data_IF_005381620572
#
_entry.id   IF_005381620572
#
_cell.length_a   1.000
_cell.length_b   1.000
_cell.length_c   1.000
_cell.angle_alpha   90.00
_cell.angle_beta   90.00
_cell.angle_gamma   90.00
#
_symmetry.space_group_name_H-M   'P 1'
#
loop_
_entity.id
_entity.type
_entity.pdbx_description
1 polymer ?
#
# COMPACT_ATOMS: atom_id res chain seq x y z
N UNK A 1 6.51 -41.12 -23.60
CA UNK A 1 5.99 -39.99 -24.52
C UNK A 1 7.21 -38.99 -23.56
N UNK A 2 7.88 -38.47 -24.76
CA UNK A 2 8.53 -37.14 -23.66
C UNK A 2 7.82 -36.32 -23.68
N UNK A 3 8.00 -35.20 -22.98
CA UNK A 3 7.22 -33.93 -22.15
C UNK A 3 7.08 -32.81 -24.00
N UNK A 4 5.84 -33.10 -24.51
CA UNK A 4 6.23 -31.76 -25.55
C UNK A 4 5.83 -30.72 -25.18
N UNK A 5 5.23 -29.98 -23.65
CA UNK A 5 5.73 -28.80 -23.25
C UNK A 5 6.02 -28.35 -21.63
N UNK A 6 6.38 -27.22 -21.59
CA UNK A 6 6.90 -27.21 -20.10
C UNK A 6 5.98 -27.56 -19.07
N UNK A 7 4.67 -27.87 -19.20
CA UNK A 7 3.51 -27.66 -18.29
C UNK A 7 3.33 -29.62 -17.89
N UNK A 8 3.94 -30.13 -18.94
CA UNK A 8 3.56 -31.87 -19.05
C UNK A 8 5.49 -32.36 -18.59
N UNK A 9 5.97 -31.59 -17.76
CA UNK A 9 6.89 -31.82 -16.83
C UNK A 9 6.59 -32.52 -15.32
N UNK A 10 6.98 -33.29 -14.36
CA UNK A 10 6.56 -33.51 -13.69
C UNK A 10 6.99 -32.01 -12.68
N UNK A 11 6.28 -32.23 -11.50
CA UNK A 11 5.97 -30.92 -11.09
C UNK A 11 7.34 -30.58 -10.33
N UNK A 12 7.90 -31.45 -9.49
CA UNK A 12 9.28 -30.87 -9.43
C UNK A 12 10.11 -30.02 -10.14
N UNK A 13 10.42 -30.54 -11.71
CA UNK A 13 10.87 -30.52 -12.12
C UNK A 13 10.84 -28.96 -12.95
N UNK A 14 9.29 -28.65 -13.13
CA UNK A 14 8.31 -27.29 -13.15
C UNK A 14 8.54 -26.67 -12.85
N UNK A 15 8.64 -26.78 -11.43
CA UNK A 15 8.56 -26.06 -9.79
C UNK A 15 9.89 -25.25 -9.97
N UNK A 16 10.71 -26.26 -10.28
CA UNK A 16 12.63 -25.93 -9.94
C UNK A 16 13.20 -24.88 -11.36
N UNK A 17 12.62 -25.12 -12.47
CA UNK A 17 12.57 -24.39 -13.46
C UNK A 17 12.02 -23.19 -13.04
N UNK A 18 10.60 -22.82 -12.92
CA UNK A 18 9.75 -21.79 -12.53
C UNK A 18 10.98 -21.04 -11.06
N UNK A 19 11.33 -22.01 -9.97
CA UNK A 19 12.45 -20.89 -9.38
C UNK A 19 13.78 -20.37 -9.64
N UNK A 20 14.53 -21.18 -10.84
CA UNK A 20 15.56 -20.46 -11.18
C UNK A 20 15.13 -19.50 -12.50
N UNK A 21 14.16 -19.36 -12.96
CA UNK A 21 13.11 -18.64 -13.68
C UNK A 21 12.99 -17.43 -13.06
N UNK A 22 12.16 -17.32 -11.65
CA UNK A 22 12.00 -16.29 -11.02
C UNK A 22 13.30 -15.37 -10.27
N UNK A 23 14.15 -16.36 -9.75
CA UNK A 23 15.63 -15.93 -9.23
C UNK A 23 16.34 -15.01 -10.26
N UNK A 24 16.45 -15.84 -12.05
CA UNK A 24 17.02 -14.73 -13.31
C UNK A 24 16.64 -13.42 -13.48
N UNK A 25 14.75 -13.28 -13.19
CA UNK A 25 14.23 -12.34 -14.41
C UNK A 25 13.42 -10.94 -13.38
N UNK A 26 13.16 -11.59 -11.89
CA UNK A 26 12.93 -10.40 -10.90
C UNK A 26 11.71 -11.28 -10.16
N UNK A 27 11.21 -10.98 -9.26
CA UNK A 27 9.90 -11.12 -8.28
C UNK A 27 8.32 -10.62 -9.41
N UNK A 28 8.78 -9.08 -9.84
CA UNK A 28 7.45 -8.62 -10.60
C UNK A 28 7.41 -9.20 -11.88
N UNK A 29 8.07 -9.61 -12.19
CA UNK A 29 8.09 -10.78 -13.62
C UNK A 29 7.02 -12.12 -13.13
N UNK A 30 7.83 -12.99 -12.18
CA UNK A 30 7.54 -14.15 -12.24
C UNK A 30 5.93 -14.00 -11.67
N UNK A 31 5.49 -12.95 -10.93
CA UNK A 31 3.95 -12.64 -11.34
C UNK A 31 2.97 -12.59 -12.33
N UNK A 32 3.94 -12.35 -13.15
CA UNK A 32 3.20 -12.38 -14.84
C UNK A 32 2.73 -13.39 -15.09
N UNK A 33 3.98 -15.06 -14.76
CA UNK A 33 3.85 -15.71 -14.86
C UNK A 33 2.25 -16.51 -14.63
N UNK A 34 2.00 -16.05 -13.60
CA UNK A 34 0.28 -16.06 -13.00
C UNK A 34 -0.97 -15.81 -14.34
N UNK A 35 -0.64 -15.88 -15.19
CA UNK A 35 -1.23 -14.85 -16.00
C UNK A 35 -1.28 -16.10 -17.30
N UNK A 36 -0.18 -16.61 -17.11
CA UNK A 36 -0.68 -17.75 -18.92
C UNK A 36 -1.73 -18.71 -18.19
N UNK A 37 -1.94 -19.47 -17.43
CA UNK A 37 -3.08 -20.38 -16.74
C UNK A 37 -2.88 -20.90 -15.40
N UNK A 38 -4.12 -21.56 -15.22
CA UNK A 38 -4.45 -21.56 -14.01
C UNK A 38 -3.39 -22.37 -12.67
N UNK A 39 -2.34 -23.76 -13.84
CA UNK A 39 -1.30 -24.18 -13.39
C UNK A 39 -0.48 -23.31 -12.89
N UNK A 40 0.24 -22.23 -13.95
CA UNK A 40 1.57 -21.59 -13.82
C UNK A 40 0.58 -20.52 -12.22
N UNK A 41 -0.31 -20.18 -12.08
CA UNK A 41 -0.86 -19.13 -10.89
C UNK A 41 -0.85 -20.15 -10.02
N UNK A 42 -1.08 -21.12 -9.88
CA UNK A 42 -0.98 -22.02 -8.58
C UNK A 42 0.85 -21.92 -7.78
N UNK A 43 1.36 -22.75 -8.99
CA UNK A 43 2.76 -22.82 -8.72
C UNK A 43 4.01 -22.29 -9.07
N UNK A 44 3.59 -21.10 -9.16
CA UNK A 44 4.63 -19.91 -9.27
C UNK A 44 4.26 -19.58 -7.51
N UNK A 45 2.98 -19.71 -6.96
CA UNK A 45 3.08 -19.24 -5.84
C UNK A 45 3.54 -20.47 -4.69
N UNK A 46 3.03 -21.59 -5.12
CA UNK A 46 4.04 -22.89 -4.36
C UNK A 46 5.53 -22.82 -4.48
N UNK A 47 5.87 -22.47 -5.28
CA UNK A 47 7.47 -22.13 -5.59
C UNK A 47 8.29 -20.93 -4.83
N UNK A 48 7.02 -19.98 -4.54
CA UNK A 48 7.72 -18.85 -3.48
C UNK A 48 7.37 -19.29 -2.17
N UNK A 49 6.77 -20.04 -1.48
CA UNK A 49 6.69 -20.76 -0.48
C UNK A 49 7.84 -21.86 0.03
N UNK A 50 8.11 -23.22 -1.09
CA UNK A 50 8.94 -24.21 -1.26
C UNK A 50 10.45 -23.86 -1.38
N UNK A 51 10.92 -22.96 -1.87
CA UNK A 51 12.13 -22.65 -2.26
C UNK A 51 12.16 -20.84 -1.31
N UNK A 52 11.37 -20.73 -0.69
CA UNK A 52 11.54 -19.29 -0.30
C UNK A 52 12.52 -18.35 -0.59
N UNK A 53 11.76 -17.76 -2.10
CA UNK A 53 12.13 -16.76 -2.44
C UNK A 53 12.22 -15.31 -1.86
N UNK A 54 10.86 -15.32 -0.92
CA UNK A 54 10.54 -13.90 -0.69
C UNK A 54 11.70 -13.61 0.79
N UNK A 55 12.71 -14.70 1.75
CA UNK A 55 13.19 -14.86 2.47
C UNK A 55 14.21 -13.91 2.52
N UNK A 56 14.50 -13.80 1.47
CA UNK A 56 16.27 -12.58 0.86
C UNK A 56 15.24 -10.95 0.22
N UNK A 57 13.98 -10.73 0.12
CA UNK A 57 13.81 -10.08 -0.61
C UNK A 57 13.32 -8.13 0.66
N UNK A 58 14.43 -7.68 -0.33
CA UNK A 58 14.39 -6.20 0.23
C UNK A 58 12.82 -5.24 -0.12
N UNK A 59 11.67 -5.85 -0.36
CA UNK A 59 10.81 -5.39 -0.55
C UNK A 59 10.01 -5.08 0.82
N UNK A 60 9.45 -3.77 0.77
CA UNK A 60 8.77 -3.61 2.09
C UNK A 60 7.38 -4.29 2.27
N UNK A 61 7.42 -4.80 3.32
CA UNK A 61 6.45 -5.66 4.27
C UNK A 61 4.90 -5.18 3.77
N UNK A 62 4.66 -3.81 4.00
CA UNK A 62 3.18 -2.91 3.09
C UNK A 62 3.18 -3.26 1.61
N UNK A 63 4.20 -3.19 1.08
CA UNK A 63 4.47 -3.20 -0.13
C UNK A 63 3.57 -4.89 -0.84
N UNK A 64 4.11 -5.87 -0.02
CA UNK A 64 3.27 -7.12 -0.16
C UNK A 64 2.02 -7.67 -0.03
N UNK A 65 1.53 -7.04 0.36
CA UNK A 65 -0.03 -6.94 0.95
C UNK A 65 -0.81 -8.51 1.46
N UNK A 66 -1.52 -8.80 0.95
CA UNK A 66 -2.51 -10.25 1.11
C UNK A 66 -1.36 -11.43 0.66
N UNK A 67 -0.38 -11.24 -0.32
CA UNK A 67 0.49 -12.42 -0.24
C UNK A 67 1.53 -12.30 0.46
N UNK A 68 2.05 -11.16 1.17
CA UNK A 68 3.15 -11.17 2.08
C UNK A 68 2.35 -11.81 3.56
N UNK A 69 1.51 -11.44 3.56
CA UNK A 69 0.29 -12.27 4.98
C UNK A 69 0.59 -13.69 4.90
N UNK A 70 -0.04 -14.17 3.51
CA UNK A 70 -0.29 -15.55 3.34
C UNK A 70 1.17 -16.21 3.27
N UNK A 71 2.58 -15.55 2.82
CA UNK A 71 3.30 -16.19 3.00
C UNK A 71 3.78 -16.66 4.12
N UNK A 72 3.74 -15.34 5.31
CA UNK A 72 4.27 -15.28 6.66
C UNK A 72 3.54 -15.69 7.81
N UNK A 73 2.21 -15.87 7.20
CA UNK A 73 1.41 -16.82 8.12
C UNK A 73 1.67 -18.85 7.99
N UNK A 74 2.18 -19.46 6.44
CA UNK A 74 2.39 -20.37 6.18
C UNK A 74 3.90 -20.71 6.44
N UNK A 75 4.81 -19.51 6.69
CA UNK A 75 6.15 -20.17 7.43
C UNK A 75 6.32 -20.24 8.68
N UNK A 76 5.53 -19.14 8.94
CA UNK A 76 5.64 -19.31 11.23
C UNK A 76 4.49 -20.54 11.15
N UNK A 77 3.70 -21.10 10.67
CA UNK A 77 3.03 -22.53 10.94
C UNK A 77 3.73 -23.70 10.66
N UNK A 78 5.09 -23.92 10.17
CA UNK A 78 5.65 -24.78 9.42
C UNK A 78 7.23 -24.91 10.45
N UNK A 79 6.45 -25.88 11.56
CA UNK A 79 8.02 -26.09 12.59
C UNK A 79 9.06 -26.25 12.08
N UNK A 80 9.60 -27.04 11.01
CA UNK A 80 10.40 -27.36 10.36
C UNK A 80 11.56 -26.36 9.84
N UNK A 81 10.54 -25.33 9.01
CA UNK A 81 11.90 -24.32 8.76
C UNK A 81 12.17 -23.16 9.59
N UNK A 82 13.34 -23.29 9.41
CA UNK A 82 14.92 -21.58 10.77
C UNK A 82 13.77 -20.33 10.42
N UNK A 83 13.40 -19.60 11.47
CA UNK A 83 12.63 -18.38 11.87
C UNK A 83 13.78 -17.64 12.76
N UNK A 84 13.88 -16.36 12.10
CA UNK A 84 14.04 -15.40 13.09
C UNK A 84 14.14 -15.48 14.51
N UNK A 85 14.73 -14.55 15.37
CA UNK A 85 14.31 -13.96 16.65
C UNK A 85 13.24 -13.76 16.76
N UNK A 86 12.86 -12.77 16.01
CA UNK A 86 11.63 -11.95 15.97
C UNK A 86 10.51 -12.80 15.31
N UNK A 87 10.78 -13.73 14.60
CA UNK A 87 9.57 -14.62 14.09
C UNK A 87 9.69 -15.64 15.14
N UNK A 88 10.42 -15.97 15.74
CA UNK A 88 10.04 -16.74 17.26
C UNK A 88 9.36 -16.12 18.28
N UNK A 89 9.75 -14.92 18.61
CA UNK A 89 9.19 -13.73 19.07
C UNK A 89 7.70 -14.39 19.01
N UNK A 90 7.47 -14.15 17.78
CA UNK A 90 5.22 -14.17 17.22
C UNK A 90 5.14 -15.41 17.05
N UNK A 91 5.73 -16.83 17.13
CA UNK A 91 5.40 -17.47 17.88
C UNK A 91 4.82 -17.74 19.16
N UNK A 92 5.79 -17.34 19.99
CA UNK A 92 5.04 -17.40 21.27
C UNK A 92 4.43 -16.62 21.74
N UNK A 93 3.83 -15.35 21.53
CA UNK A 93 3.04 -14.04 21.32
C UNK A 93 2.05 -15.07 21.03
N UNK A 94 1.76 -15.72 19.84
CA UNK A 94 0.27 -16.32 19.27
C UNK A 94 -0.13 -17.04 20.10
N UNK A 95 1.37 -18.15 20.47
CA UNK A 95 1.14 -19.36 22.15
C UNK A 95 0.46 -18.63 23.09
N UNK A 96 1.03 -17.71 23.48
CA UNK A 96 0.66 -16.86 24.95
C UNK A 96 -1.01 -16.52 24.44
N UNK A 97 -1.20 -15.75 23.69
CA UNK A 97 -3.04 -15.62 23.12
C UNK A 97 -3.73 -16.86 23.33
N UNK A 98 -3.53 -18.02 22.39
CA UNK A 98 -4.29 -19.03 22.40
C UNK A 98 -4.38 -19.62 23.55
N UNK A 99 -3.51 -18.94 24.81
CA UNK A 99 -3.66 -20.08 26.44
C UNK A 99 -4.44 -19.22 26.86
N UNK A 100 -4.53 -18.05 26.75
CA UNK A 100 -5.12 -16.93 27.41
C UNK A 100 -6.92 -16.74 26.77
N UNK A 101 -7.27 -17.70 25.39
CA UNK A 101 -8.42 -18.35 25.30
C UNK A 101 -8.89 -19.48 25.63
N UNK A 102 -7.64 -20.30 26.07
CA UNK A 102 -7.96 -21.50 26.50
C UNK A 102 -8.25 -22.52 25.36
N UNK A 103 -7.64 -22.08 24.50
CA UNK A 103 -8.12 -22.53 22.72
C UNK A 103 -6.25 -23.11 22.71
N UNK A 104 -5.84 -24.35 21.82
CA UNK A 104 -5.01 -25.15 21.80
C UNK A 104 -4.51 -24.64 20.09
N UNK A 105 -4.52 -25.70 19.71
CA UNK A 105 -3.85 -25.56 17.92
C UNK A 105 -4.94 -24.20 17.06
N UNK A 106 -6.30 -24.50 16.90
CA UNK A 106 -6.92 -23.62 16.64
C UNK A 106 -6.95 -22.04 16.46
N UNK A 107 -6.84 -21.92 17.72
CA UNK A 107 -6.12 -20.57 18.58
C UNK A 107 -4.84 -20.29 17.90
N UNK A 108 -4.04 -20.76 18.06
CA UNK A 108 -2.78 -20.35 17.80
C UNK A 108 -2.59 -20.27 16.22
N UNK A 109 -3.07 -20.83 15.52
CA UNK A 109 -3.41 -21.32 13.95
C UNK A 109 -4.10 -19.38 14.13
N UNK A 110 -5.13 -18.98 14.23
CA UNK A 110 -5.82 -17.90 14.35
C UNK A 110 -4.97 -16.66 14.96
N UNK A 111 -4.26 -16.83 15.81
CA UNK A 111 -3.26 -15.93 16.21
C UNK A 111 -2.13 -15.61 15.38
N UNK A 112 -1.55 -16.62 14.81
CA UNK A 112 -0.75 -16.28 13.92
C UNK A 112 -1.17 -15.22 12.49
N UNK A 113 -2.00 -15.69 12.33
CA UNK A 113 -3.03 -15.03 11.17
C UNK A 113 -3.44 -13.32 11.34
N UNK A 114 -3.49 -13.45 12.44
CA UNK A 114 -3.85 -12.11 12.96
C UNK A 114 -2.63 -11.15 13.15
N UNK A 115 -1.62 -11.93 13.86
CA UNK A 115 -0.03 -11.03 14.27
C UNK A 115 0.34 -10.68 12.82
N UNK A 116 0.61 -11.80 11.76
CA UNK A 116 1.27 -11.39 10.71
C UNK A 116 0.10 -10.50 9.45
N UNK A 117 -1.08 -10.70 9.80
CA UNK A 117 -2.01 -9.08 9.42
C UNK A 117 -1.61 -8.02 9.84
N UNK A 118 -1.34 -7.67 11.05
CA UNK A 118 -0.92 -6.73 12.26
C UNK A 118 0.06 -6.21 11.69
N UNK A 119 1.78 -7.17 11.55
CA UNK A 119 3.17 -6.87 11.10
C UNK A 119 3.07 -6.09 9.67
N UNK A 120 2.00 -6.33 8.44
CA UNK A 120 2.36 -6.25 7.22
C UNK A 120 1.47 -4.99 7.69
N UNK A 121 0.27 -4.66 7.63
CA UNK A 121 -0.28 -3.66 7.68
C UNK A 121 0.28 -2.32 8.64
N UNK A 122 1.47 -2.54 9.70
CA UNK A 122 1.76 -1.78 10.19
C UNK A 122 3.05 -0.98 9.47
N UNK A 123 3.10 0.25 9.51
CA UNK A 123 4.50 1.09 8.74
C UNK A 123 5.08 1.15 9.16
N UNK A 124 5.64 0.43 10.02
CA UNK A 124 7.05 0.01 10.57
C UNK A 124 7.97 -0.18 9.13
N UNK A 125 9.12 0.88 8.92
CA UNK A 125 9.38 0.24 7.87
C UNK A 125 10.70 -0.57 7.81
N UNK A 126 10.06 -2.41 7.52
CA UNK A 126 10.45 -2.81 7.56
C UNK A 126 10.34 -4.34 6.40
N UNK A 127 11.49 -5.05 5.40
CA UNK A 127 11.35 -5.65 4.56
C UNK A 127 11.21 -7.20 4.88
N UNK A 128 10.70 -8.09 4.05
CA UNK A 128 10.99 -9.43 4.37
C UNK A 128 11.94 -9.84 4.77
N UNK A 129 13.45 -8.87 4.16
CA UNK A 129 14.58 -9.85 4.72
C UNK A 129 14.60 -9.46 5.99
N UNK A 130 14.40 -7.78 6.03
CA UNK A 130 15.13 -7.70 8.16
C UNK A 130 13.79 -8.56 8.86
N UNK A 131 12.59 -9.01 8.11
CA UNK A 131 12.05 -9.82 8.98
C UNK A 131 12.04 -11.13 9.37
N UNK A 132 12.84 -11.85 8.54
CA UNK A 132 13.18 -13.34 8.06
C UNK A 132 14.64 -13.50 8.74
N UNK A 133 15.80 -12.77 8.84
CA UNK A 133 17.11 -12.80 9.23
C UNK A 133 17.57 -11.85 10.27
N UNK A 134 18.09 -12.14 11.11
CA UNK A 134 18.92 -11.53 12.42
C UNK A 134 19.87 -10.69 12.38
N UNK A 135 20.36 -11.16 10.82
CA UNK A 135 21.50 -9.93 10.48
C UNK A 135 21.48 -8.82 9.91
N UNK A 136 19.98 -8.22 9.85
CA UNK A 136 19.60 -6.82 10.04
C UNK A 136 19.97 -6.01 10.97
N UNK A 137 19.84 -6.73 12.70
CA UNK A 137 19.63 -5.90 13.38
C UNK A 137 20.86 -5.69 14.40
N UNK A 138 21.53 -5.51 14.58
CA UNK A 138 23.15 -5.38 15.81
C UNK A 138 22.86 -6.05 17.01
N UNK A 139 21.60 -6.03 17.50
CA UNK A 139 21.00 -6.08 18.82
C UNK A 139 20.07 -7.75 18.40
N UNK A 140 19.94 -8.66 19.46
CA UNK A 140 19.24 -9.89 19.41
C UNK A 140 17.69 -9.49 19.79
N UNK A 141 16.62 -10.04 19.04
CA UNK A 141 15.34 -9.68 19.89
C UNK A 141 14.89 -9.99 21.29
N UNK A 142 15.48 -9.18 21.76
CA UNK A 142 15.41 -9.10 23.65
C UNK A 142 13.95 -9.47 23.95
N UNK A 143 13.55 -9.73 25.67
CA UNK A 143 12.66 -10.57 26.26
C UNK A 143 12.00 -9.06 26.57
N UNK A 144 12.60 -7.66 26.83
CA UNK A 144 11.85 -6.34 26.98
C UNK A 144 11.15 -6.52 25.51
N UNK A 145 11.34 -6.29 24.48
CA UNK A 145 10.94 -6.37 23.52
C UNK A 145 9.81 -7.39 23.01
N UNK A 146 10.05 -8.63 23.81
CA UNK A 146 8.89 -9.67 23.52
C UNK A 146 8.06 -9.52 23.89
N UNK A 147 7.80 -8.46 25.54
CA UNK A 147 6.64 -8.64 26.30
C UNK A 147 6.12 -6.87 25.79
N UNK A 148 7.40 -6.28 26.00
CA UNK A 148 6.54 -4.80 24.73
C UNK A 148 5.53 -5.24 23.30
N UNK A 149 5.94 -6.16 22.59
CA UNK A 149 5.27 -6.72 21.52
C UNK A 149 3.99 -7.34 21.60
N UNK A 150 4.26 -8.35 23.17
CA UNK A 150 2.80 -9.02 23.73
C UNK A 150 1.73 -8.21 24.09
N UNK A 151 1.96 -6.62 24.93
CA UNK A 151 1.80 -5.44 25.49
C UNK A 151 0.81 -5.10 24.27
N UNK A 152 1.44 -4.44 22.87
CA UNK A 152 0.68 -4.57 21.73
C UNK A 152 -0.37 -5.59 20.77
N UNK A 153 0.12 -6.40 20.85
CA UNK A 153 -0.73 -7.71 20.10
C UNK A 153 -2.15 -8.06 21.39
N UNK A 154 -1.95 -8.01 22.52
CA UNK A 154 -2.77 -8.23 23.71
C UNK A 154 -3.68 -6.80 23.24
N UNK A 155 -3.77 -5.68 23.32
CA UNK A 155 -4.17 -4.06 22.79
C UNK A 155 -4.85 -4.72 21.46
N UNK A 156 -4.53 -5.14 20.39
CA UNK A 156 -5.08 -5.62 19.31
C UNK A 156 -6.13 -6.11 19.48
N UNK A 157 -5.78 -7.46 20.21
CA UNK A 157 -6.64 -8.39 20.00
C UNK A 157 -8.07 -8.08 21.45
N UNK A 158 -7.94 -7.34 22.41
CA UNK A 158 -8.86 -6.57 23.37
C UNK A 158 -8.56 -7.85 24.96
N UNK A 159 -7.05 -8.27 24.75
CA UNK A 159 -7.05 -9.67 25.62
C UNK A 159 -6.46 -8.52 27.34
N UNK A 160 -7.41 -8.05 27.41
CA UNK A 160 -7.23 -7.22 29.22
C UNK A 160 -6.92 -7.52 29.95
N UNK A 161 -6.83 -9.09 30.76
CA UNK A 161 -6.26 -9.60 31.58
C UNK A 161 -4.70 -9.79 31.25
N UNK A 162 -3.73 -9.66 29.91
CA UNK A 162 -2.52 -9.40 29.67
C UNK A 162 -2.37 -8.36 29.67
N UNK A 163 -3.27 -7.17 29.24
CA UNK A 163 -3.09 -5.84 29.44
C UNK A 163 -2.35 -5.32 30.99
N UNK A 164 -3.69 -6.33 31.78
CA UNK A 164 -3.31 -6.02 33.24
C UNK A 164 -1.88 -6.27 33.90
N UNK A 165 -1.52 -7.63 33.44
CA UNK A 165 -0.80 -8.40 33.66
C UNK A 165 0.80 -7.44 33.44
N UNK A 166 0.62 -7.06 32.37
CA UNK A 166 1.78 -6.22 31.62
C UNK A 166 2.09 -4.43 31.68
N UNK A 167 0.90 -4.29 32.50
CA UNK A 167 0.99 -3.33 32.56
C UNK A 167 1.77 -2.27 33.89
N UNK A 168 1.83 -2.65 34.96
CA UNK A 168 3.04 -2.39 35.98
C UNK A 168 4.32 -1.97 35.18
N UNK A 169 4.46 -2.48 33.81
CA UNK A 169 6.38 -2.49 33.55
C UNK A 169 6.06 -1.28 32.98
N UNK A 170 7.33 0.06 33.25
CA UNK A 170 6.67 1.56 32.77
C UNK A 170 7.36 1.23 31.16
N UNK A 171 8.47 0.11 30.63
CA UNK A 171 8.93 -0.12 29.55
C UNK A 171 7.61 -0.06 28.62
N UNK A 172 6.56 -1.51 28.57
CA UNK A 172 6.00 -1.47 27.79
C UNK A 172 4.11 -0.54 27.70
N UNK A 173 4.67 0.86 28.66
CA UNK A 173 3.63 1.95 27.98
C UNK A 173 4.13 3.10 27.17
N UNK A 174 5.66 2.95 26.58
CA UNK A 174 6.60 3.71 25.59
C UNK A 174 5.61 4.05 24.32
N UNK A 175 5.89 4.91 23.83
CA UNK A 175 5.66 4.93 22.27
C UNK A 175 6.50 5.06 21.13
N UNK A 176 7.44 3.49 21.76
CA UNK A 176 8.08 2.92 20.55
C UNK A 176 7.32 2.45 19.77
N UNK A 177 8.08 1.76 18.63
CA UNK A 177 7.59 1.49 17.52
C UNK A 177 8.15 -0.22 17.42
N UNK A 178 7.17 -0.96 17.53
CA UNK A 178 7.71 -2.39 17.93
C UNK A 178 7.08 -3.40 16.57
N UNK A 179 7.37 -4.85 16.67
CA UNK A 179 6.31 -5.38 15.39
C UNK A 179 5.16 -5.23 15.11
N UNK A 180 4.15 -5.01 16.35
CA UNK A 180 3.13 -4.39 15.86
C UNK A 180 2.09 -3.07 16.55
N UNK A 181 3.63 -2.59 16.22
CA UNK A 181 3.17 -1.08 16.48
C UNK A 181 3.03 -1.10 17.80
N UNK A 182 2.79 0.42 18.79
CA UNK A 182 2.70 0.38 20.23
C UNK A 182 1.65 0.44 20.86
N UNK A 183 1.32 -0.05 21.81
CA UNK A 183 0.44 -0.69 22.68
C UNK A 183 -1.51 0.25 22.16
N UNK A 184 -0.72 1.52 22.15
CA UNK A 184 -2.19 2.33 21.96
C UNK A 184 -2.89 2.54 21.02
N UNK A 185 -1.83 2.50 19.42
CA UNK A 185 -2.04 2.25 18.42
C UNK A 185 -2.80 1.22 17.80
N UNK A 186 -2.18 0.61 18.53
CA UNK A 186 -2.60 -1.26 18.72
C UNK A 186 -4.41 -1.21 19.08
N UNK A 187 -4.30 -0.94 20.03
CA UNK A 187 -5.94 -0.89 20.53
C UNK A 187 -6.67 -0.26 19.84
N UNK A 188 -6.31 1.05 19.36
CA UNK A 188 -6.99 1.98 18.22
C UNK A 188 -7.17 1.04 17.02
N UNK A 189 -6.32 0.47 16.47
CA UNK A 189 -6.18 -0.46 14.87
C UNK A 189 -7.54 -2.09 15.26
N UNK A 190 -7.43 -2.25 16.44
CA UNK A 190 -8.58 -3.13 16.97
C UNK A 190 -9.85 -2.68 17.32
N UNK A 191 -9.69 -1.27 17.09
CA UNK A 191 -11.34 -1.05 17.70
C UNK A 191 -11.52 -0.82 19.09
N UNK A 192 -10.74 -0.97 19.71
CA UNK A 192 -11.21 -1.88 21.34
C UNK A 192 -10.75 -0.61 22.47
N UNK A 193 -12.14 0.19 22.41
CA UNK A 193 -12.23 0.94 23.61
C UNK A 193 -11.97 0.35 24.67
N UNK A 194 -12.32 -0.59 25.21
CA UNK A 194 -11.88 -0.70 26.67
C UNK A 194 -9.99 -0.82 26.91
N UNK A 195 -9.52 -1.93 25.77
CA UNK A 195 -8.18 -1.61 25.95
C UNK A 195 -7.42 -0.18 26.24
N UNK A 196 -7.89 0.45 25.15
CA UNK A 196 -7.19 1.90 24.78
C UNK A 196 -7.49 2.22 26.26
N UNK A 197 -8.78 2.57 27.02
CA UNK A 197 -9.05 2.64 28.29
C UNK A 197 -8.26 2.20 29.42
N UNK A 198 -8.25 1.29 29.51
CA UNK A 198 -6.78 0.71 30.56
C UNK A 198 -5.87 0.73 30.26
N UNK A 199 -4.96 1.12 28.81
CA UNK A 199 -3.51 1.85 28.47
C UNK A 199 -3.71 3.51 28.86
N UNK A 200 -4.85 4.02 29.00
CA UNK A 200 -4.74 5.44 29.08
C UNK A 200 -4.75 6.20 30.22
N UNK A 201 -5.52 5.11 31.43
CA UNK A 201 -5.79 4.81 32.68
C UNK A 201 -4.49 4.98 33.40
N UNK A 202 -3.55 4.20 32.80
CA UNK A 202 -2.03 3.67 33.50
C UNK A 202 -0.91 4.60 32.96
N UNK A 203 -1.38 5.69 31.93
CA UNK A 203 -0.51 6.18 31.35
C UNK A 203 0.15 7.51 32.04
N UNK A 204 1.22 7.65 32.55
CA UNK A 204 1.65 9.02 33.71
C UNK A 204 2.63 9.95 32.81
N UNK A 205 3.05 11.02 33.37
CA UNK A 205 3.92 11.86 32.79
C UNK A 205 3.64 12.95 31.54
N UNK A 206 5.28 13.07 31.51
CA UNK A 206 4.97 13.65 29.89
C UNK A 206 4.68 12.69 28.62
N UNK A 207 4.71 11.86 28.92
CA UNK A 207 4.00 10.59 27.50
C UNK A 207 2.59 10.82 27.58
N UNK A 208 1.99 11.33 28.23
CA UNK A 208 0.30 11.54 27.63
C UNK A 208 0.35 12.31 26.72
N UNK A 209 1.03 13.81 26.46
CA UNK A 209 0.74 14.47 25.25
C UNK A 209 1.09 14.00 24.12
N UNK A 210 2.32 13.22 24.02
CA UNK A 210 2.78 12.74 22.76
C UNK A 210 2.06 11.26 22.20
N UNK A 211 1.54 10.79 23.64
CA UNK A 211 0.24 9.29 23.44
C UNK A 211 -0.86 10.21 22.64
N UNK A 212 -1.71 11.01 23.70
CA UNK A 212 -2.79 11.56 23.10
C UNK A 212 -2.48 12.18 21.57
N UNK A 213 -1.72 12.84 21.09
CA UNK A 213 -1.34 13.47 19.36
C UNK A 213 -1.05 12.56 18.64
N UNK A 214 -0.57 11.02 19.37
CA UNK A 214 -0.85 10.18 18.30
C UNK A 214 -1.52 9.39 18.29
N UNK A 215 -2.50 9.24 19.06
CA UNK A 215 -3.83 8.66 19.10
C UNK A 215 -4.61 9.09 18.15
N UNK A 216 -5.15 10.24 18.49
CA UNK A 216 -5.93 11.15 17.30
C UNK A 216 -5.54 11.20 16.04
N UNK A 217 -4.29 11.24 15.71
CA UNK A 217 -4.14 11.06 14.29
C UNK A 217 -4.38 9.40 13.62
N UNK A 218 -4.16 8.48 14.35
CA UNK A 218 -4.60 7.40 14.14
C UNK A 218 -6.11 7.21 14.40
N UNK A 219 -6.38 7.43 15.62
CA UNK A 219 -8.18 6.83 16.01
C UNK A 219 -9.33 7.70 14.65
N UNK A 220 -8.92 8.60 13.99
CA UNK A 220 -9.23 8.55 13.05
C UNK A 220 -9.55 8.10 11.31
N UNK A 221 -8.10 8.03 11.13
CA UNK A 221 -7.40 7.02 10.10
C UNK A 221 -8.01 5.81 10.25
N UNK A 222 -8.23 5.11 11.32
CA UNK A 222 -8.53 3.72 11.74
C UNK A 222 -9.56 3.42 12.31
N UNK A 223 -9.79 4.24 13.68
CA UNK A 223 -11.03 4.18 14.55
C UNK A 223 -12.19 3.92 13.79
N UNK A 224 -13.32 3.18 14.26
CA UNK A 224 -15.00 3.53 14.52
C UNK A 224 -15.22 5.08 15.05
N UNK A 225 -16.29 5.97 14.56
CA UNK A 225 -16.89 6.96 14.93
C UNK A 225 -16.99 7.01 16.57
N UNK A 226 -17.63 6.21 16.78
CA UNK A 226 -17.68 6.42 18.69
C UNK A 226 -15.95 5.74 18.65
N UNK A 227 -15.25 5.50 18.31
CA UNK A 227 -14.13 5.37 19.42
C UNK A 227 -13.50 7.03 19.11
N UNK A 228 -13.57 7.72 18.09
CA UNK A 228 -13.12 8.95 17.43
C UNK A 228 -13.97 9.85 18.56
N UNK A 229 -15.41 9.87 18.60
CA UNK A 229 -16.22 10.62 19.60
C UNK A 229 -15.40 10.72 21.04
N UNK A 230 -14.97 9.33 21.49
CA UNK A 230 -14.37 9.00 22.32
C UNK A 230 -13.53 9.54 23.06
N UNK A 231 -11.99 10.07 21.99
CA UNK A 231 -10.81 9.80 21.72
C UNK A 231 -10.45 11.70 21.33
N UNK A 232 -11.67 12.24 21.13
CA UNK A 232 -11.86 13.62 20.36
C UNK A 232 -13.12 14.30 21.29
N UNK A 233 -13.29 14.71 21.81
CA UNK A 233 -14.81 14.79 23.11
C UNK A 233 -14.58 16.38 23.34
N UNK A 234 -15.70 17.03 23.48
CA UNK A 234 -15.88 18.19 23.63
C UNK A 234 -14.66 19.24 24.30
N UNK A 235 -13.36 19.99 23.79
CA UNK A 235 -12.47 20.53 23.95
C UNK A 235 -13.41 21.74 24.20
N UNK A 236 -12.13 22.23 25.86
CA UNK A 236 -12.36 23.79 26.23
C UNK A 236 -12.35 24.97 25.46
N UNK A 237 -13.39 25.91 24.79
CA UNK A 237 -12.21 27.13 24.07
C UNK A 237 -10.78 27.32 23.91
N UNK A 238 -10.29 27.81 25.48
CA UNK A 238 -9.02 27.73 26.16
C UNK A 238 -7.66 26.42 25.73
N UNK A 239 -8.19 25.37 25.65
CA UNK A 239 -7.76 24.05 25.11
C UNK A 239 -7.16 24.10 23.67
N UNK A 240 -8.84 24.69 22.69
CA UNK A 240 -8.69 24.38 21.21
C UNK A 240 -7.85 26.22 20.80
N UNK A 241 -7.74 27.17 21.57
CA UNK A 241 -6.38 28.10 20.99
C UNK A 241 -4.89 27.81 20.79
N UNK A 242 -4.62 27.05 21.41
CA UNK A 242 -3.61 26.51 21.41
C UNK A 242 -3.03 25.80 19.73
N UNK A 243 -1.85 26.88 19.07
CA UNK A 243 -1.75 26.59 17.94
C UNK A 243 -1.14 25.22 17.83
N UNK A 244 -0.93 24.17 18.39
CA UNK A 244 -0.31 22.84 18.55
C UNK A 244 -1.29 21.77 18.53
N UNK A 245 -2.38 22.26 19.42
CA UNK A 245 -3.88 21.39 19.52
C UNK A 245 -4.82 21.40 17.79
N UNK A 246 -4.42 23.00 17.55
CA UNK A 246 -4.88 23.26 16.47
C UNK A 246 -4.18 22.66 14.84
N UNK A 247 -2.72 22.34 15.29
CA UNK A 247 -2.03 21.30 13.99
C UNK A 247 -2.62 19.86 14.33
N UNK A 248 -2.90 19.35 15.31
CA UNK A 248 -2.96 17.63 15.74
C UNK A 248 -4.53 17.50 15.39
N UNK A 249 -5.87 18.67 15.17
CA UNK A 249 -6.69 18.57 14.57
C UNK A 249 -7.14 18.53 13.19
N UNK A 250 -6.26 19.55 12.64
CA UNK A 250 -6.10 19.37 10.96
C UNK A 250 -5.43 17.95 10.63
N UNK A 251 -3.92 17.56 11.63
CA UNK A 251 -3.50 16.67 11.18
C UNK A 251 -4.71 15.06 11.29
N UNK A 252 -5.32 15.11 11.78
CA UNK A 252 -6.89 14.50 12.26
C UNK A 252 -7.49 14.22 11.47
N UNK A 253 -7.79 15.14 10.47
CA UNK A 253 -8.16 15.29 9.16
C UNK A 253 -7.77 14.32 7.83
N UNK A 254 -7.35 14.01 8.08
CA UNK A 254 -6.36 12.72 6.96
C UNK A 254 -6.93 11.50 7.35
N UNK A 255 -8.45 11.20 7.15
CA UNK A 255 -9.01 10.38 7.55
C UNK A 255 -9.50 9.65 6.06
N UNK A 256 -9.86 8.35 5.72
CA UNK A 256 -10.75 7.65 4.42
C UNK A 256 -12.16 8.18 5.43
N UNK A 257 -12.58 8.53 6.30
CA UNK A 257 -13.72 8.14 6.70
C UNK A 257 -14.49 9.40 7.06
N UNK A 258 -15.72 9.95 6.37
CA UNK A 258 -16.48 11.06 6.09
C UNK A 258 -17.22 11.27 7.49
N UNK A 259 -17.31 10.97 8.36
CA UNK A 259 -18.05 10.87 9.90
C UNK A 259 -17.24 11.23 10.48
N UNK A 260 -16.10 10.50 10.61
CA UNK A 260 -14.38 10.53 11.63
C UNK A 260 -13.93 12.50 11.04
N UNK A 261 -14.09 12.66 9.83
CA UNK A 261 -13.88 14.11 9.26
C UNK A 261 -14.80 14.98 10.20
N UNK A 262 -16.03 14.64 10.20
CA UNK A 262 -17.30 15.58 10.35
C UNK A 262 -17.35 15.01 12.00
N UNK A 263 -16.56 14.58 12.85
CA UNK A 263 -16.91 14.32 14.38
C UNK A 263 -15.22 15.70 14.50
N UNK A 264 -14.04 15.28 14.22
CA UNK A 264 -13.04 16.59 14.50
C UNK A 264 -13.78 17.54 13.60
N UNK A 265 -13.95 18.03 12.74
CA UNK A 265 -14.64 19.20 12.44
C UNK A 265 -15.57 19.78 13.21
N UNK A 266 -16.43 19.29 13.81
CA UNK A 266 -17.04 19.80 15.14
C UNK A 266 -16.37 20.44 16.25
N UNK A 267 -15.37 19.58 16.25
CA UNK A 267 -14.51 20.37 17.39
C UNK A 267 -13.29 21.38 16.81
N UNK A 268 -12.72 21.61 15.78
CA UNK A 268 -12.68 23.08 14.83
C UNK A 268 -13.59 23.89 14.79
N UNK A 269 -14.71 23.44 14.23
CA UNK A 269 -16.31 24.68 14.62
C UNK A 269 -15.93 25.78 15.62
N UNK A 270 -15.97 25.30 16.76
CA UNK A 270 -15.54 25.84 17.91
C UNK A 270 -14.22 26.56 18.59
N UNK A 271 -13.17 26.64 17.39
CA UNK A 271 -11.95 27.14 17.77
C UNK A 271 -11.73 28.48 17.27
N UNK A 272 -11.08 29.29 17.98
CA UNK A 272 -10.83 30.47 16.78
C UNK A 272 -10.59 30.73 15.31
N UNK A 273 -10.07 29.85 14.87
CA UNK A 273 -9.69 29.33 13.60
C UNK A 273 -10.66 27.81 12.40
N UNK A 274 -12.59 28.54 12.62
CA UNK A 274 -13.27 27.34 12.30
C UNK A 274 -13.60 26.74 11.07
N UNK A 275 -12.41 27.26 10.28
CA UNK A 275 -12.46 26.98 8.92
C UNK A 275 -11.44 26.26 8.13
N UNK A 276 -11.46 25.47 7.14
CA UNK A 276 -10.47 25.17 6.77
C UNK A 276 -9.64 26.10 5.63
N UNK A 277 -8.97 26.65 5.36
CA UNK A 277 -8.25 27.18 3.95
C UNK A 277 -8.36 26.60 2.78
N UNK A 278 -8.39 27.27 1.69
CA UNK A 278 -8.23 26.72 0.32
C UNK A 278 -6.99 25.37 0.31
N UNK A 279 -5.99 25.96 0.81
CA UNK A 279 -4.52 24.96 0.91
C UNK A 279 -4.90 23.95 1.64
N UNK A 280 -5.51 23.88 2.81
CA UNK A 280 -6.00 22.72 3.60
C UNK A 280 -6.88 21.43 2.93
N UNK A 281 -8.06 22.08 2.41
CA UNK A 281 -8.96 21.69 1.36
C UNK A 281 -8.16 21.12 0.24
N UNK A 282 -7.53 22.08 -0.40
CA UNK A 282 -6.11 20.83 -1.89
C UNK A 282 -5.56 19.77 -1.15
N UNK A 283 -4.76 20.16 0.30
CA UNK A 283 -3.81 19.34 0.68
C UNK A 283 -4.66 17.86 1.05
N UNK A 284 -6.12 18.48 1.67
CA UNK A 284 -6.94 16.98 1.83
C UNK A 284 -7.13 16.13 0.92
N UNK A 285 -7.51 16.98 -0.30
CA UNK A 285 -7.84 16.53 -1.38
C UNK A 285 -7.23 15.46 -2.10
N UNK A 286 -5.73 15.88 -2.42
CA UNK A 286 -4.58 15.57 -3.28
C UNK A 286 -4.45 14.02 -2.37
N UNK A 287 -4.03 14.04 -0.91
CA UNK A 287 -4.08 13.35 -0.42
C UNK A 287 -4.76 12.12 -0.36
N UNK A 288 -6.36 12.20 -0.16
CA UNK A 288 -7.57 11.38 -0.53
C UNK A 288 -7.41 10.91 -1.87
N UNK A 289 -7.16 11.72 -3.08
CA UNK A 289 -6.81 10.88 -4.10
C UNK A 289 -5.80 10.00 -3.96
N UNK A 290 -4.73 10.23 -3.44
CA UNK A 290 -3.39 9.68 -3.22
C UNK A 290 -3.62 8.20 -2.63
N UNK A 291 -4.23 8.22 -1.85
CA UNK A 291 -4.70 6.80 -0.72
C UNK A 291 -6.56 6.24 -1.58
N UNK A 292 -6.87 6.46 -2.86
CA UNK A 292 -7.75 5.90 -3.51
C UNK A 292 -9.01 6.05 -2.26
N UNK A 293 -9.09 7.26 -1.18
CA UNK A 293 -10.04 7.88 -0.43
C UNK A 293 -11.25 8.26 -1.54
N UNK A 294 -12.25 7.43 -1.63
CA UNK A 294 -13.28 7.87 -3.14
C UNK A 294 -14.38 8.63 -2.33
N UNK A 295 -15.04 7.92 -1.31
CA UNK A 295 -15.90 8.66 -0.65
C UNK A 295 -15.55 9.97 -0.07
N UNK A 296 -14.00 10.22 0.68
CA UNK A 296 -13.53 11.33 1.25
C UNK A 296 -13.24 12.48 0.19
N UNK A 297 -12.82 12.18 -1.07
CA UNK A 297 -12.48 12.40 -2.01
C UNK A 297 -13.88 13.51 -2.69
N UNK A 298 -14.75 12.95 -2.87
CA UNK A 298 -16.16 13.57 -2.84
C UNK A 298 -16.91 14.30 -1.70
N UNK A 299 -16.44 14.10 -0.72
CA UNK A 299 -16.91 14.69 0.65
C UNK A 299 -16.02 16.52 0.46
N UNK A 300 -14.95 16.08 0.51
CA UNK A 300 -13.59 17.25 -0.13
C UNK A 300 -14.32 17.83 -1.10
N UNK A 301 -14.44 17.54 -2.49
CA UNK A 301 -14.97 18.43 -3.28
C UNK A 301 -16.60 18.93 -2.88
N UNK A 302 -17.14 18.70 -2.60
CA UNK A 302 -18.77 19.27 -1.79
C UNK A 302 -18.26 20.69 -0.74
N UNK A 303 -17.24 19.95 -0.39
CA UNK A 303 -17.01 21.60 0.75
C UNK A 303 -15.96 22.50 -0.19
N UNK A 304 -15.78 22.49 -1.71
CA UNK A 304 -15.25 23.11 -2.68
C UNK A 304 -13.85 23.14 -2.60
N UNK A 305 -13.16 21.98 -1.97
CA UNK A 305 -11.79 21.60 -2.34
C UNK A 305 -11.50 22.19 -4.15
N UNK A 306 -10.47 22.75 -4.36
CA UNK A 306 -9.89 23.00 -5.89
C UNK A 306 -9.09 21.70 -6.27
N UNK A 307 -9.56 21.05 -6.97
CA UNK A 307 -9.55 20.06 -8.18
C UNK A 307 -8.57 20.00 -8.66
N UNK A 308 -8.20 21.51 -9.52
CA UNK A 308 -6.93 21.38 -10.73
C UNK A 308 -5.75 21.64 -9.66
N UNK A 309 -4.76 21.64 -10.50
CA UNK A 309 -3.00 21.77 -9.60
C UNK A 309 -2.77 22.72 -8.72
N UNK A 310 -2.57 22.85 -7.86
CA UNK A 310 -2.69 23.80 -6.84
C UNK A 310 -1.35 24.12 -6.27
N UNK A 311 -0.92 25.57 -6.86
CA UNK A 311 0.49 25.59 -6.18
C UNK A 311 0.29 26.05 -5.25
N UNK A 312 1.46 25.83 -3.87
CA UNK A 312 1.10 26.32 -2.55
C UNK A 312 2.65 27.02 -2.26
N UNK A 313 2.70 28.52 -2.01
CA UNK A 313 3.66 28.74 -1.87
C UNK A 313 4.34 29.01 -0.30
N UNK A 314 3.91 28.00 0.32
CA UNK A 314 4.92 26.88 1.31
C UNK A 314 5.32 25.68 1.26
N UNK A 315 4.52 24.82 0.65
CA UNK A 315 4.30 23.43 1.12
C UNK A 315 4.20 23.00 -0.52
N UNK A 316 4.46 21.70 -0.96
CA UNK A 316 4.70 21.10 -1.87
C UNK A 316 3.26 21.14 -2.49
N UNK A 317 3.58 21.03 -4.19
CA UNK A 317 2.00 21.35 -4.76
C UNK A 317 1.40 20.03 -4.90
N UNK A 318 0.19 20.29 -4.67
CA UNK A 318 -1.14 19.57 -5.02
C UNK A 318 -1.51 19.27 -6.67
N UNK A 319 -1.63 18.13 -6.64
CA UNK A 319 -2.44 17.70 -7.85
C UNK A 319 -2.87 15.78 -7.46
N UNK A 320 -4.24 16.12 -7.82
CA UNK A 320 -5.26 15.58 -7.33
C UNK A 320 -5.68 14.57 -8.64
N UNK A 321 -5.48 14.99 -9.64
CA UNK A 321 -5.12 14.17 -11.39
C UNK A 321 -4.53 13.09 -11.07
N UNK A 322 -3.09 13.62 -10.65
CA UNK A 322 -1.60 12.72 -10.47
C UNK A 322 -1.98 11.74 -9.83
N UNK A 323 -2.41 11.97 -8.51
CA UNK A 323 -2.28 11.62 -6.97
C UNK A 323 -3.42 10.24 -7.38
N UNK A 324 -4.75 10.79 -7.97
CA UNK A 324 -5.51 9.68 -8.46
C UNK A 324 -5.44 8.24 -9.47
N UNK A 325 -4.05 8.71 -10.18
CA UNK A 325 -3.52 7.66 -11.21
C UNK A 325 -2.49 6.77 -10.52
N UNK A 326 -2.08 7.44 -9.54
CA UNK A 326 -1.34 7.29 -8.15
C UNK A 326 -2.05 5.74 -7.66
N UNK A 327 -3.38 6.03 -7.15
CA UNK A 327 -4.10 5.30 -6.41
C UNK A 327 -4.59 4.22 -7.28
N UNK A 328 -4.21 4.07 -8.35
CA UNK A 328 -5.20 3.50 -9.41
C UNK A 328 -6.45 3.37 -9.54
N UNK A 329 -7.32 4.38 -8.81
CA UNK A 329 -8.93 4.43 -8.76
C UNK A 329 -9.45 5.01 -10.17
N UNK A 330 -9.82 4.68 -10.77
CA UNK A 330 -10.41 5.05 -11.82
C UNK A 330 -11.89 6.12 -11.52
N UNK A 331 -12.28 5.86 -10.62
CA UNK A 331 -13.80 6.22 -9.76
C UNK A 331 -13.25 8.13 -9.23
N UNK A 332 -12.05 7.80 -8.89
CA UNK A 332 -11.75 9.11 -8.40
C UNK A 332 -11.12 10.26 -9.54
N UNK A 333 -10.86 9.34 -10.59
CA UNK A 333 -10.41 10.61 -11.61
C UNK A 333 -11.86 10.64 -12.87
N UNK A 334 -13.39 9.95 -12.52
CA UNK A 334 -14.24 10.44 -13.42
C UNK A 334 -14.87 11.76 -12.07
N UNK A 335 -14.83 11.25 -10.55
CA UNK A 335 -15.40 12.64 -9.88
C UNK A 335 -14.23 13.91 -10.40
N UNK A 336 -13.01 13.68 -10.25
CA UNK A 336 -12.20 15.03 -10.40
C UNK A 336 -13.08 15.55 -11.85
N UNK A 337 -12.99 14.83 -12.80
CA UNK A 337 -13.48 15.41 -14.67
C UNK A 337 -14.48 15.57 -14.08
N UNK A 338 -15.66 15.31 -13.82
CA UNK A 338 -17.17 15.55 -13.20
C UNK A 338 -16.95 17.10 -12.81
N UNK A 339 -15.89 17.69 -12.39
CA UNK A 339 -15.72 18.97 -11.53
C UNK A 339 -14.75 19.85 -11.83
N UNK A 340 -14.34 19.60 -13.15
CA UNK A 340 -13.26 20.67 -14.36
C UNK A 340 -12.13 20.28 -13.97
N UNK A 341 -11.57 19.35 -13.44
CA UNK A 341 -10.53 18.77 -13.43
C UNK A 341 -9.85 18.79 -15.08
N UNK A 342 -8.66 18.72 -15.32
CA UNK A 342 -8.27 19.13 -16.67
C UNK A 342 -6.67 18.34 -16.86
N UNK A 343 -5.95 17.92 -17.66
CA UNK A 343 -5.53 17.09 -18.07
C UNK A 343 -3.89 17.98 -18.20
N UNK A 344 -2.87 18.19 -17.31
CA UNK A 344 -1.87 19.25 -17.60
C UNK A 344 -0.22 18.10 -17.22
N UNK A 345 0.21 18.16 -17.65
CA UNK A 345 1.25 17.72 -17.97
C UNK A 345 1.56 16.11 -17.99
N UNK A 346 1.89 15.33 -17.01
CA UNK A 346 2.34 13.87 -16.55
C UNK A 346 1.65 13.02 -16.15
N UNK A 347 0.36 12.68 -16.15
CA UNK A 347 -0.19 11.85 -15.37
C UNK A 347 -0.94 10.76 -16.06
N UNK A 348 -0.85 10.72 -17.30
CA UNK A 348 -0.80 9.54 -18.14
C UNK A 348 0.35 8.75 -17.81
N UNK A 349 1.62 8.95 -17.86
CA UNK A 349 2.63 8.65 -17.83
C UNK A 349 2.68 7.81 -16.26
N UNK A 350 2.21 8.74 -14.90
CA UNK A 350 1.86 8.33 -14.14
C UNK A 350 0.92 7.07 -13.93
N UNK A 351 0.04 7.13 -14.55
CA UNK A 351 -1.24 5.96 -14.69
C UNK A 351 -0.85 4.58 -15.42
N UNK A 352 0.00 4.77 -16.61
CA UNK A 352 0.85 4.00 -17.21
C UNK A 352 1.87 3.30 -16.87
N UNK A 353 2.59 3.70 -16.08
CA UNK A 353 3.58 3.66 -14.90
C UNK A 353 3.38 2.80 -13.80
N UNK A 354 1.95 2.73 -13.58
CA UNK A 354 1.13 2.16 -12.14
C UNK A 354 0.30 1.15 -13.02
N UNK A 355 0.61 0.63 -14.20
CA UNK A 355 0.06 -0.37 -14.98
C UNK A 355 -2.05 -0.40 -14.93
N UNK A 356 -2.33 1.38 -14.97
CA UNK A 356 -3.77 1.45 -14.46
C UNK A 356 -4.28 1.45 -15.93
N UNK A 357 -4.74 0.71 -16.65
CA UNK A 357 -4.67 1.16 -18.05
C UNK A 357 -6.25 1.57 -18.38
N UNK A 358 -7.10 1.43 -17.51
CA UNK A 358 -8.49 2.06 -17.53
C UNK A 358 -8.23 3.79 -17.09
N UNK A 359 -7.07 4.05 -16.58
CA UNK A 359 -6.75 5.61 -15.86
C UNK A 359 -6.05 6.09 -16.77
N UNK A 360 -5.19 5.54 -18.18
CA UNK A 360 -4.94 5.64 -18.89
C UNK A 360 -6.08 6.16 -20.50
N UNK A 361 -6.86 5.63 -20.60
CA UNK A 361 -8.24 5.60 -21.21
C UNK A 361 -8.77 6.93 -20.77
N UNK A 362 -8.98 6.67 -19.66
CA UNK A 362 -10.03 8.23 -19.10
C UNK A 362 -9.12 9.41 -19.62
N UNK A 363 -7.64 9.63 -19.05
CA UNK A 363 -7.23 10.41 -19.36
C UNK A 363 -6.90 10.82 -20.74
N UNK A 364 -6.93 10.00 -22.10
CA UNK A 364 -6.90 10.30 -23.24
C UNK A 364 -8.16 10.75 -23.80
N UNK A 365 -9.09 10.13 -23.39
CA UNK A 365 -10.96 10.23 -23.45
C UNK A 365 -11.02 12.25 -23.15
N UNK A 366 -10.33 12.36 -22.31
CA UNK A 366 -9.61 14.07 -21.54
C UNK A 366 -8.93 14.47 -22.17
N UNK A 367 -8.22 14.33 -23.26
CA UNK A 367 -7.14 14.97 -24.23
C UNK A 367 -5.65 14.92 -23.93
N UNK A 368 -5.59 14.06 -22.66
CA UNK A 368 -3.98 13.55 -22.81
C UNK A 368 -3.60 13.04 -24.13
N UNK A 369 -1.78 13.35 -24.40
CA UNK A 369 -1.28 12.92 -25.45
C UNK A 369 -0.78 11.62 -25.21
N UNK A 370 -1.51 10.63 -26.36
CA UNK A 370 -1.49 9.24 -26.04
C UNK A 370 -0.08 8.89 -26.21
N UNK A 371 0.79 9.81 -26.69
CA UNK A 371 2.46 9.38 -27.22
C UNK A 371 2.90 8.79 -25.37
N UNK A 372 2.55 9.50 -24.91
CA UNK A 372 3.13 9.73 -23.22
C UNK A 372 3.28 8.31 -22.45
N UNK A 373 2.18 7.46 -23.05
CA UNK A 373 1.93 5.56 -22.58
C UNK A 373 3.15 5.14 -22.79
N UNK A 374 3.24 5.17 -24.38
CA UNK A 374 4.23 4.68 -25.33
C UNK A 374 5.44 3.75 -24.52
N UNK A 375 6.14 4.63 -23.59
CA UNK A 375 7.65 4.05 -23.01
C UNK A 375 7.14 2.92 -21.89
N UNK A 376 5.61 3.37 -21.41
CA UNK A 376 5.43 2.44 -20.21
C UNK A 376 4.87 0.94 -20.97
N UNK A 377 4.59 1.26 -21.65
CA UNK A 377 3.03 -0.24 -22.81
C UNK A 377 4.44 -0.47 -22.62
N UNK A 378 5.59 -0.30 -23.23
CA UNK A 378 7.07 -0.98 -24.24
C UNK A 378 7.57 -1.87 -22.95
N UNK A 379 7.72 -0.94 -21.51
CA UNK A 379 8.72 -1.45 -20.48
C UNK A 379 8.00 -2.70 -20.15
N UNK A 380 6.53 -2.90 -19.93
CA UNK A 380 5.38 -3.36 -19.24
C UNK A 380 5.58 -4.87 -20.39
N UNK A 381 6.09 -4.83 -21.63
CA UNK A 381 5.76 -5.69 -22.61
C UNK A 381 4.67 -5.95 -23.43
N UNK A 382 3.43 -5.01 -22.97
CA UNK A 382 2.39 -4.89 -23.97
C UNK A 382 1.70 -4.76 -25.07
N UNK A 383 1.82 -5.60 -25.58
CA UNK A 383 1.97 -5.79 -27.48
C UNK A 383 0.18 -5.19 -27.51
N UNK A 384 -1.00 -5.84 -26.89
CA UNK A 384 -2.32 -5.17 -26.78
C UNK A 384 -2.64 -4.05 -26.64
N UNK A 385 -1.57 -3.04 -25.33
CA UNK A 385 -1.78 -1.88 -25.39
C UNK A 385 -1.22 -0.81 -26.47
N UNK A 386 -0.03 -1.67 -26.53
CA UNK A 386 0.28 -0.77 -27.83
C UNK A 386 -0.12 -0.47 -28.99
N UNK A 387 -1.00 -1.56 -29.64
CA UNK A 387 -1.92 -1.70 -30.59
C UNK A 387 -3.09 -0.65 -30.01
N UNK A 388 -4.10 -0.96 -28.88
CA UNK A 388 -4.79 0.01 -28.72
C UNK A 388 -4.63 1.56 -28.48
N UNK A 389 -3.12 1.79 -27.75
CA UNK A 389 -2.70 3.08 -27.92
C UNK A 389 -2.46 3.62 -29.79
N UNK A 390 -1.96 3.10 -30.35
CA UNK A 390 -2.12 3.01 -32.20
C UNK A 390 -3.30 3.47 -32.90
N UNK A 391 -4.54 2.96 -32.12
CA UNK A 391 -5.99 3.10 -32.48
C UNK A 391 -6.44 3.90 -31.98
N UNK A 392 -5.81 4.95 -30.97
CA UNK A 392 -6.28 6.08 -30.47
C UNK A 392 -5.21 7.08 -30.66
N UNK A 393 -4.31 7.10 -31.88
CA UNK A 393 -3.76 7.46 -32.49
C UNK A 393 -2.26 7.82 -32.19
N UNK A 394 -1.73 6.92 -31.45
CA UNK A 394 -0.41 6.91 -31.18
C UNK A 394 0.47 6.49 -32.73
N UNK A 395 1.53 7.29 -32.49
CA UNK A 395 2.72 7.47 -33.93
C UNK A 395 3.65 6.55 -33.36
N UNK A 396 4.07 5.13 -33.81
CA UNK A 396 4.96 4.16 -33.33
C UNK A 396 6.32 4.70 -34.16
N UNK A 397 6.83 5.73 -35.01
CA UNK A 397 7.55 5.63 -35.98
C UNK A 397 8.39 7.42 -35.36
N UNK A 398 9.36 7.29 -36.22
CA UNK A 398 10.21 8.51 -35.77
C UNK A 398 10.98 8.55 -34.57
N UNK A 399 10.76 9.68 -33.41
CA UNK A 399 11.62 9.54 -32.71
C UNK A 399 11.05 9.16 -31.38
N UNK A 400 9.44 9.09 -31.57
CA UNK A 400 8.92 8.20 -30.37
C UNK A 400 9.00 6.91 -30.86
N UNK A 401 8.92 6.06 -31.57
CA UNK A 401 8.95 4.64 -31.85
C UNK A 401 11.05 4.71 -31.57
N UNK A 402 11.46 5.65 -32.30
CA UNK A 402 13.11 5.10 -31.92
C UNK A 402 13.24 5.14 -30.22
N UNK A 403 12.65 5.86 -29.30
CA UNK A 403 12.70 5.39 -28.29
C UNK A 403 12.24 4.37 -27.14
N UNK A 404 11.35 3.90 -28.01
CA UNK A 404 10.40 2.86 -27.39
C UNK A 404 11.62 1.68 -27.81
N UNK A 405 11.61 1.64 -28.82
CA UNK A 405 12.74 0.39 -29.66
C UNK A 405 14.18 0.73 -28.65
N UNK A 406 14.93 1.56 -28.71
CA UNK A 406 16.02 1.94 -27.60
C UNK A 406 16.00 1.57 -25.96
N UNK A 407 14.71 1.61 -25.54
CA UNK A 407 13.91 1.17 -24.16
C UNK A 407 13.94 -0.30 -24.46
N UNK A 408 12.94 -1.09 -25.13
CA UNK A 408 12.67 -1.78 -25.61
C UNK A 408 14.43 -3.50 -25.59
N UNK A 409 14.98 -2.79 -26.24
CA UNK A 409 16.69 -3.09 -26.55
C UNK A 409 17.60 -3.11 -24.96
N UNK A 410 17.60 -1.75 -24.39
CA UNK A 410 18.23 -1.70 -23.43
C UNK A 410 17.26 -2.66 -21.95
N UNK A 411 16.14 -3.31 -22.03
CA UNK A 411 15.22 -3.68 -21.01
C UNK A 411 15.27 -5.28 -21.79
N UNK A 412 16.38 -5.53 -22.89
CA UNK A 412 15.91 -7.18 -23.07
C UNK A 412 14.87 -7.77 -23.69
N UNK A 413 13.84 -6.91 -23.97
CA UNK A 413 12.78 -7.63 -24.00
C UNK A 413 12.70 -7.79 -25.88
N UNK A 414 13.21 -8.69 -26.15
CA UNK A 414 12.80 -9.59 -27.62
C UNK A 414 12.26 -9.69 -28.26
N UNK A 415 10.97 -9.97 -27.88
CA UNK A 415 9.53 -10.22 -28.18
C UNK A 415 8.62 -8.63 -28.61
N UNK A 416 9.37 -7.80 -28.05
CA UNK A 416 8.98 -6.25 -27.78
C UNK A 416 9.73 -5.66 -29.47
N UNK A 417 11.10 -5.96 -29.36
CA UNK A 417 11.96 -5.79 -29.93
C UNK A 417 11.13 -6.04 -31.85
N UNK A 418 11.56 -6.68 -31.65
CA UNK A 418 10.54 -7.76 -33.01
C UNK A 418 9.45 -7.07 -33.61
N UNK A 419 8.32 -6.69 -32.43
CA UNK A 419 7.41 -6.06 -32.67
C UNK A 419 7.24 -4.59 -33.14
N UNK A 420 8.51 -4.08 -32.44
CA UNK A 420 8.73 -2.96 -33.06
C UNK A 420 9.04 -2.48 -33.71
N UNK A 421 10.25 -3.74 -34.44
CA UNK A 421 11.01 -3.20 -35.52
C UNK A 421 9.72 -3.71 -36.88
N UNK A 422 9.34 -4.28 -36.79
CA UNK A 422 7.81 -5.00 -37.92
C UNK A 422 7.01 -3.66 -38.00
N UNK A 423 6.73 -3.32 -36.93
CA UNK A 423 5.94 -1.39 -36.89
C UNK A 423 6.64 -0.25 -37.33
N UNK A 424 7.71 -0.64 -37.14
CA UNK A 424 8.57 0.61 -38.36
C UNK A 424 9.28 1.22 -37.10
N UNK A 425 9.48 0.92 -35.81
CA UNK A 425 9.59 2.07 -34.94
C UNK A 425 11.13 2.98 -35.23
N UNK A 426 11.97 2.16 -36.04
CA UNK A 426 13.48 2.07 -35.82
C UNK A 426 13.38 3.08 -37.69
N UNK A 427 12.39 3.34 -38.35
CA UNK A 427 12.39 4.14 -39.73
C UNK A 427 12.23 5.96 -39.02
N UNK A 428 13.81 6.50 -39.00
CA UNK A 428 13.55 8.09 -39.70
C UNK A 428 12.59 8.86 -40.77
N UNK A 429 12.65 7.73 -41.84
CA UNK A 429 11.19 8.82 -42.87
C UNK A 429 9.88 8.44 -42.22
N UNK A 430 8.95 9.25 -41.75
CA UNK A 430 7.74 9.23 -41.62
C UNK A 430 7.04 8.83 -43.33
N UNK A 431 7.86 8.10 -44.10
CA UNK A 431 6.84 7.60 -44.96
C UNK A 431 5.52 6.28 -44.59
N UNK A 432 4.49 7.45 -44.91
CA UNK A 432 2.96 6.85 -44.59
C UNK A 432 3.28 5.51 -45.43
N UNK A 433 3.55 4.24 -44.42
CA UNK A 433 3.44 2.91 -44.85
C UNK A 433 2.79 2.44 -43.19
N UNK A 434 1.27 2.11 -43.40
CA UNK A 434 0.98 1.14 -43.17
C UNK A 434 0.47 1.47 -41.46
N UNK A 435 -0.22 3.02 -41.51
CA UNK A 435 -1.42 2.79 -40.39
C UNK A 435 -2.44 1.37 -40.39
N UNK A 436 -3.10 1.03 -41.92
CA UNK A 436 -3.73 0.10 -42.49
C UNK A 436 -3.37 -1.00 -41.94
N UNK A 437 -1.87 -1.94 -42.20
CA UNK A 437 -0.93 -2.99 -41.71
C UNK A 437 -1.53 -3.24 -40.40
N UNK A 438 -1.68 -2.42 -38.96
CA UNK A 438 -1.53 -2.28 -37.72
C UNK A 438 -3.36 -2.49 -37.51
N UNK A 439 -4.12 -1.89 -38.10
CA UNK A 439 -5.25 -2.42 -37.93
C UNK A 439 -5.63 -3.96 -38.59
N UNK A 440 -4.88 -3.98 -39.61
CA UNK A 440 -5.25 -5.61 -40.55
C UNK A 440 -4.53 -6.66 -39.23
N UNK A 441 -3.76 -6.29 -37.81
CA UNK A 441 -3.05 -6.96 -36.90
C UNK A 441 -3.87 -7.50 -36.12
N UNK A 442 -4.59 -6.58 -35.89
CA UNK A 442 -5.24 -6.38 -34.57
C UNK A 442 -6.99 -7.32 -35.19
N UNK A 443 -7.50 -7.40 -36.01
CA UNK A 443 -8.73 -8.38 -36.59
C UNK A 443 -8.04 -9.92 -36.43
#
# INVERSE_FOLDING_TARGET
MAPTTLVDLPLELFRAILAECICARSIKRAFRLRLVNRQFAAEVLQVFHEYRILDDSPIPLEKTGNFGIEYMTRRLLNPKLPVSSQWTAIRRIAARLAAEDGNDAAGYEHYIKILTTRTVQHWAPSTMAAVCHDDYTDDAYSEAQEEYDLMAAAAYTNKLSLIEELIDNPANMGLTIGTFGNPFIAAVAGGHAAALDMLLENLRGRAVIFTRRTILANVTLHGSPSLVEKCVPEWPAKQLAYSNVQQDLHAALATPNVENFNIVMRVIEKSPHPRLTADQLAKALDRACYRGWEDMARHLVTLGAFVRKHYSSWTRDYWPLKSACHARNPAILQLLFDHGAQVEGDEIEEAARRGCWDAVWILIAHGADVSQAIGCAVAFERKDILLELVERGAVLTGEVGAQALEMAKKEGLESMVGFLEEVGAGSKTGEIGETDALLDMAL
#
